data_IF_752542792369
#
_entry.id   IF_752542792369
#
_cell.length_a   1.000
_cell.length_b   1.000
_cell.length_c   1.000
_cell.angle_alpha   90.00
_cell.angle_beta   90.00
_cell.angle_gamma   90.00
#
_symmetry.space_group_name_H-M   'P 1'
#
loop_
_entity.id
_entity.type
_entity.pdbx_description
1 polymer ?
#
# COMPACT_ATOMS: atom_id res chain seq x y z
N UNK A 1 3.74 9.19 -18.03
CA UNK A 1 4.88 9.31 -16.80
C UNK A 1 4.56 9.29 -15.73
N UNK A 2 3.81 10.64 -15.02
CA UNK A 2 3.65 11.15 -13.54
C UNK A 2 2.63 10.12 -12.97
N UNK A 3 1.70 9.31 -13.41
CA UNK A 3 0.49 8.61 -13.07
C UNK A 3 1.47 7.68 -13.16
N UNK A 4 1.88 6.91 -13.59
CA UNK A 4 2.78 5.94 -13.61
C UNK A 4 3.47 5.44 -11.80
N UNK A 5 4.10 6.82 -11.77
CA UNK A 5 5.15 7.35 -10.49
C UNK A 5 4.37 7.33 -9.52
N UNK A 6 3.57 7.53 -9.28
CA UNK A 6 2.15 8.05 -8.65
C UNK A 6 1.96 6.60 -7.89
N UNK A 7 1.82 5.76 -8.93
CA UNK A 7 1.39 4.37 -8.75
C UNK A 7 2.35 2.93 -7.94
N UNK A 8 3.41 3.57 -8.20
CA UNK A 8 4.71 3.17 -7.71
C UNK A 8 4.97 3.58 -6.51
N UNK A 9 4.84 4.74 -6.04
CA UNK A 9 4.95 5.56 -4.90
C UNK A 9 3.63 5.51 -4.00
N UNK A 10 2.56 5.19 -4.30
CA UNK A 10 1.41 4.31 -3.83
C UNK A 10 1.93 3.08 -2.82
N UNK A 11 2.35 2.25 -3.98
CA UNK A 11 2.42 0.97 -4.02
C UNK A 11 3.50 0.76 -2.52
N UNK A 12 4.35 1.43 -2.64
CA UNK A 12 5.26 1.23 -1.95
C UNK A 12 4.83 1.66 -0.50
N UNK A 13 4.25 2.91 -0.53
CA UNK A 13 3.64 3.57 0.65
C UNK A 13 2.73 2.46 1.83
N UNK A 14 1.71 1.84 0.82
CA UNK A 14 1.13 1.32 1.38
C UNK A 14 1.45 -0.19 1.51
N UNK A 15 2.45 -0.70 0.92
CA UNK A 15 3.12 -2.18 1.32
C UNK A 15 3.54 -1.70 2.70
N UNK A 16 4.69 -1.01 2.32
CA UNK A 16 5.76 -0.54 3.95
C UNK A 16 4.68 -0.36 4.65
N UNK A 17 3.90 0.81 5.16
CA UNK A 17 3.10 0.58 6.36
C UNK A 17 2.09 -0.37 6.34
N UNK A 18 1.42 -0.73 5.50
CA UNK A 18 0.35 -1.96 5.67
C UNK A 18 0.96 -3.14 6.27
N UNK A 19 2.80 -3.95 6.04
CA UNK A 19 3.63 -4.61 5.98
C UNK A 19 3.82 -4.25 7.66
N UNK A 20 4.66 -3.18 8.35
CA UNK A 20 4.76 -2.86 9.34
C UNK A 20 3.48 -3.28 10.37
N UNK A 21 2.26 -2.42 10.03
CA UNK A 21 1.22 -2.57 10.94
C UNK A 21 0.84 -4.32 11.09
N UNK A 22 0.37 -4.59 9.74
CA UNK A 22 0.19 -6.33 9.89
C UNK A 22 1.20 -7.10 10.87
N UNK A 23 2.75 -6.63 10.25
CA UNK A 23 3.66 -7.51 10.88
C UNK A 23 3.47 -7.25 12.55
N UNK A 24 3.00 -5.63 13.51
CA UNK A 24 3.17 -5.70 14.30
C UNK A 24 1.98 -6.33 15.09
N UNK A 25 0.64 -6.49 14.48
CA UNK A 25 -0.06 -7.22 15.13
C UNK A 25 -0.14 -8.23 14.77
N UNK A 26 0.98 -8.89 14.11
CA UNK A 26 0.94 -10.97 14.33
C UNK A 26 2.14 -11.31 14.55
N UNK A 27 2.31 -10.73 14.95
CA UNK A 27 4.36 -10.88 15.18
C UNK A 27 5.28 -11.32 13.83
N UNK A 28 5.45 -10.72 12.79
CA UNK A 28 5.54 -10.69 11.82
C UNK A 28 6.52 -9.42 11.28
N UNK A 29 7.52 -8.92 12.72
CA UNK A 29 8.24 -7.70 12.02
C UNK A 29 9.59 -8.31 12.62
N UNK A 30 10.68 -7.85 11.27
CA UNK A 30 11.81 -7.56 11.73
C UNK A 30 12.55 -7.05 12.02
N UNK A 31 13.93 -6.76 12.28
CA UNK A 31 15.00 -5.98 12.42
C UNK A 31 14.68 -4.85 11.13
N UNK A 32 14.59 -5.46 10.43
CA UNK A 32 14.89 -4.44 8.39
C UNK A 32 13.14 -4.55 8.15
N UNK A 33 12.27 -4.98 8.61
CA UNK A 33 11.12 -4.59 8.81
C UNK A 33 9.79 -5.65 9.08
N UNK A 34 9.69 -6.43 7.75
CA UNK A 34 8.42 -7.40 8.39
C UNK A 34 8.73 -8.48 7.46
N UNK A 35 8.57 -9.78 8.11
CA UNK A 35 8.13 -10.79 7.32
C UNK A 35 6.90 -11.78 7.46
N UNK A 36 5.81 -11.62 6.41
CA UNK A 36 4.75 -12.13 6.80
C UNK A 36 4.54 -13.48 5.55
N UNK A 37 3.77 -14.39 6.32
CA UNK A 37 3.74 -15.57 5.72
C UNK A 37 2.13 -15.98 5.82
N UNK A 38 1.59 -16.98 4.75
CA UNK A 38 -0.08 -17.60 5.31
C UNK A 38 -0.84 -16.52 5.33
N UNK A 39 -2.06 -15.99 6.24
CA UNK A 39 -2.84 -15.39 6.71
C UNK A 39 -2.42 -13.92 6.53
N UNK A 40 -1.34 -13.17 7.16
CA UNK A 40 -0.65 -12.10 7.18
C UNK A 40 -0.77 -11.76 5.89
N UNK A 41 -0.11 -12.23 4.92
CA UNK A 41 0.70 -11.94 3.67
C UNK A 41 -0.92 -11.49 2.59
N UNK A 42 -1.98 -12.39 2.84
CA UNK A 42 -3.02 -12.32 2.31
C UNK A 42 -3.77 -10.79 2.32
N UNK A 43 -4.08 -10.34 3.72
CA UNK A 43 -4.47 -9.46 4.72
C UNK A 43 -3.73 -8.37 4.06
N UNK A 44 -2.56 -8.50 4.27
CA UNK A 44 -1.52 -7.44 3.50
C UNK A 44 -2.02 -6.92 1.41
N UNK A 45 -2.40 -8.13 1.16
CA UNK A 45 -2.14 -8.38 -0.84
C UNK A 45 -3.59 -7.34 -0.34
N UNK A 46 -4.74 -7.90 -0.21
CA UNK A 46 -5.82 -7.41 0.45
C UNK A 46 -5.97 -5.45 0.53
N UNK A 47 -5.53 -5.54 1.51
CA UNK A 47 -5.23 -4.01 2.05
C UNK A 47 -4.65 -3.39 0.84
N UNK A 48 -3.94 -3.72 0.66
CA UNK A 48 -3.54 -3.17 -0.96
C UNK A 48 -4.33 -3.01 -2.02
N UNK A 49 -4.97 -4.24 -2.46
CA UNK A 49 -5.77 -4.28 -3.74
C UNK A 49 -7.47 -3.12 -3.21
N UNK A 50 -7.52 -3.07 -1.70
CA UNK A 50 -8.72 -2.47 -1.42
C UNK A 50 -8.48 -0.81 -1.73
N UNK A 51 -7.17 -0.23 -1.14
CA UNK A 51 -6.26 0.74 -1.54
C UNK A 51 -6.56 1.46 -2.96
N UNK A 52 -6.39 0.43 -3.83
CA UNK A 52 -5.98 0.98 -4.96
C UNK A 52 -7.32 1.33 -5.83
N UNK A 53 -8.52 0.21 -5.39
CA UNK A 53 -9.90 0.23 -5.74
C UNK A 53 -10.44 1.09 -4.85
N UNK A 54 -10.38 1.64 -3.83
CA UNK A 54 -11.31 3.29 -3.22
C UNK A 54 -10.40 4.21 -3.88
N UNK A 55 -8.88 4.11 -4.37
CA UNK A 55 -8.20 5.12 -4.46
C UNK A 55 -8.69 5.78 -5.81
N UNK A 56 -9.12 4.39 -6.76
CA UNK A 56 -9.92 4.48 -8.05
C UNK A 56 -11.15 5.55 -8.22
N UNK A 57 -11.88 4.98 -7.19
CA UNK A 57 -13.21 5.71 -6.95
C UNK A 57 -13.59 6.67 -6.35
N UNK A 58 -12.23 7.03 -5.86
CA UNK A 58 -12.11 8.45 -5.27
C UNK A 58 -11.64 9.57 -5.41
N UNK A 59 -11.42 9.15 -7.27
CA UNK A 59 -10.97 10.51 -8.12
C UNK A 59 -8.96 10.27 -7.69
N UNK A 60 -8.87 9.42 -7.25
CA UNK A 60 -7.37 9.41 -7.21
C UNK A 60 -6.73 8.72 -5.95
N UNK A 61 -5.58 7.87 -5.84
CA UNK A 61 -4.63 7.50 -5.05
C UNK A 61 -4.02 8.71 -4.05
N UNK A 62 -3.51 8.30 -3.17
CA UNK A 62 -2.55 9.29 -1.91
C UNK A 62 -1.88 10.27 -3.37
N UNK A 63 -0.82 9.65 -3.97
CA UNK A 63 0.39 10.29 -4.76
C UNK A 63 -0.19 11.29 -5.69
N UNK A 64 -1.52 10.53 -6.08
CA UNK A 64 -2.16 11.67 -7.91
C UNK A 64 -2.61 12.40 -7.19
N UNK A 65 -3.30 12.46 -5.98
CA UNK A 65 -3.53 13.80 -5.12
C UNK A 65 -2.58 14.66 -4.79
N UNK A 66 -1.72 14.18 -4.27
CA UNK A 66 -0.70 14.79 -4.07
C UNK A 66 0.60 15.58 -5.24
N UNK A 67 0.65 15.17 -6.06
CA UNK A 67 1.40 15.00 -7.34
C UNK A 67 0.58 16.10 -8.59
N UNK A 68 -0.71 16.95 -8.25
CA UNK A 68 -1.50 16.88 -8.99
C UNK A 68 -1.96 16.35 -10.49
N UNK A 69 -1.83 14.90 -10.14
CA UNK A 69 -2.14 14.18 -11.85
C UNK A 69 -2.96 13.33 -12.23
N UNK A 70 -4.35 14.38 -11.41
CA UNK A 70 -5.31 14.11 -11.59
C UNK A 70 -5.73 14.84 -12.91
N UNK A 71 -5.67 13.82 -13.96
CA UNK A 71 -6.21 14.32 -15.12
C UNK A 71 -7.65 14.38 -15.30
#
# INVERSE_FOLDING_TARGET
MKKVLAAILDFFTIFIIGGIVIGQLTGGTTEGGFELTGIPALILFALIAAYFIIGSKTGGTLWQRILKTRG
#
